data_IF_637093646295
#
_entry.id   IF_637093646295
#
_cell.length_a   1.000
_cell.length_b   1.000
_cell.length_c   1.000
_cell.angle_alpha   90.00
_cell.angle_beta   90.00
_cell.angle_gamma   90.00
#
_symmetry.space_group_name_H-M   'P 1'
#
loop_
_entity.id
_entity.type
_entity.pdbx_description
1 polymer ?
#
# COMPACT_ATOMS: atom_id res chain seq x y z
N UNK A 1 23.43 15.84 -15.33
CA UNK A 1 22.33 15.19 -14.54
C UNK A 1 21.56 16.36 -15.65
N UNK A 2 19.68 15.21 -15.34
CA UNK A 2 18.79 16.15 -15.64
C UNK A 2 18.12 16.99 -14.84
N UNK A 3 17.64 18.46 -14.60
CA UNK A 3 17.65 18.77 -13.72
C UNK A 3 16.69 18.84 -13.20
N UNK A 4 15.49 17.80 -13.34
CA UNK A 4 14.52 17.34 -12.57
C UNK A 4 14.72 16.02 -11.97
N UNK A 5 14.67 16.57 -10.28
CA UNK A 5 15.03 15.69 -9.49
C UNK A 5 13.61 14.14 -9.13
N UNK A 6 13.95 13.13 -10.28
CA UNK A 6 13.21 11.65 -9.49
C UNK A 6 13.69 10.94 -8.84
N UNK A 7 12.81 10.83 -7.81
CA UNK A 7 13.18 9.79 -6.68
C UNK A 7 11.93 8.52 -6.61
N UNK A 8 11.03 8.57 -7.84
CA UNK A 8 10.38 7.15 -7.86
C UNK A 8 10.14 7.01 -9.38
N UNK A 9 9.69 5.66 -9.70
CA UNK A 9 8.78 5.35 -11.26
C UNK A 9 7.63 4.39 -10.32
N UNK A 10 6.25 4.66 -10.95
CA UNK A 10 5.13 4.23 -10.48
C UNK A 10 4.94 3.26 -11.70
N UNK A 11 5.29 1.62 -11.87
CA UNK A 11 4.64 0.78 -12.57
C UNK A 11 3.28 0.21 -12.93
N UNK A 12 2.83 1.85 -13.10
CA UNK A 12 1.22 1.47 -13.61
C UNK A 12 0.25 2.07 -12.24
N UNK A 13 -1.17 1.39 -11.77
CA UNK A 13 -1.44 2.70 -10.89
C UNK A 13 -2.78 1.18 -10.89
N UNK A 14 -2.61 0.78 -9.35
CA UNK A 14 -3.82 0.29 -9.37
C UNK A 14 -3.94 -1.60 -9.63
N UNK A 15 -2.90 -1.86 -10.59
CA UNK A 15 -3.04 -2.86 -11.88
C UNK A 15 -3.82 -3.90 -11.08
N UNK A 16 -3.41 -4.17 -10.05
CA UNK A 16 -4.01 -5.89 -9.43
C UNK A 16 -5.48 -5.19 -9.17
N UNK A 17 -6.20 -4.49 -8.99
CA UNK A 17 -7.89 -4.41 -9.09
C UNK A 17 -8.36 -3.62 -10.34
N UNK A 18 -7.70 -2.67 -10.91
CA UNK A 18 -8.23 -2.25 -12.19
C UNK A 18 -8.09 -2.47 -13.53
N UNK A 19 -6.97 -3.28 -13.80
CA UNK A 19 -6.52 -4.07 -14.93
C UNK A 19 -5.45 -5.69 -14.47
N UNK A 20 -6.49 -6.46 -14.46
CA UNK A 20 -5.90 -8.05 -13.65
C UNK A 20 -4.98 -8.79 -14.70
N UNK A 21 -5.37 -8.22 -15.84
CA UNK A 21 -4.83 -9.24 -17.05
C UNK A 21 -3.38 -8.86 -17.50
N UNK A 22 -2.96 -7.15 -16.64
CA UNK A 22 -1.55 -6.34 -16.73
C UNK A 22 -0.89 -7.14 -15.51
N UNK A 23 -1.66 -7.76 -14.39
CA UNK A 23 -0.70 -8.17 -13.61
C UNK A 23 0.19 -9.08 -14.07
N UNK A 24 0.12 -9.83 -14.92
CA UNK A 24 1.20 -11.40 -15.47
C UNK A 24 2.56 -10.46 -15.46
N UNK A 25 2.38 -9.06 -16.28
CA UNK A 25 3.90 -8.65 -16.64
C UNK A 25 4.29 -7.36 -15.87
N UNK A 26 3.91 -7.14 -14.20
CA UNK A 26 4.00 -6.25 -13.41
C UNK A 26 5.70 -6.45 -13.30
N UNK A 27 5.74 -7.12 -12.00
CA UNK A 27 6.89 -7.82 -11.64
C UNK A 27 8.03 -7.43 -13.04
N UNK A 28 7.90 -8.05 -14.16
CA UNK A 28 8.73 -8.04 -15.18
C UNK A 28 8.96 -6.25 -15.54
N UNK A 29 7.99 -6.04 -15.85
CA UNK A 29 8.24 -4.76 -16.27
C UNK A 29 9.13 -4.14 -14.95
N UNK A 30 8.42 -3.55 -13.64
CA UNK A 30 9.72 -3.44 -13.06
C UNK A 30 11.14 -3.84 -13.16
N UNK A 31 11.29 -5.19 -12.99
CA UNK A 31 12.53 -5.59 -13.09
C UNK A 31 13.42 -4.97 -14.25
N UNK A 32 12.74 -5.00 -15.27
CA UNK A 32 13.02 -4.21 -16.68
C UNK A 32 14.19 -2.31 -16.28
N UNK A 33 12.63 -2.02 -15.79
CA UNK A 33 12.90 -0.78 -15.50
C UNK A 33 14.30 -0.78 -14.54
N UNK A 34 14.05 -1.24 -13.37
CA UNK A 34 15.20 -1.54 -12.59
C UNK A 34 16.58 -1.63 -13.22
N UNK A 35 16.43 -2.65 -14.11
CA UNK A 35 18.08 -2.77 -14.67
C UNK A 35 18.33 -1.46 -15.48
N UNK A 36 17.31 -1.04 -16.27
CA UNK A 36 17.83 0.21 -16.78
C UNK A 36 18.65 1.63 -15.88
N UNK A 37 17.94 1.48 -15.01
CA UNK A 37 18.38 2.63 -13.89
C UNK A 37 19.71 2.34 -13.36
N UNK A 38 20.08 0.56 -13.03
CA UNK A 38 21.25 0.28 -12.73
C UNK A 38 22.49 0.31 -13.85
N UNK A 39 22.25 0.56 -15.23
CA UNK A 39 22.87 0.55 -16.28
C UNK A 39 22.99 2.12 -16.45
N UNK A 40 22.22 2.87 -15.84
CA UNK A 40 22.40 4.24 -16.04
C UNK A 40 22.76 4.46 -14.56
N UNK A 41 23.15 3.99 -13.76
CA UNK A 41 24.21 4.34 -12.62
C UNK A 41 23.07 5.28 -11.83
N UNK A 42 21.76 4.87 -11.80
CA UNK A 42 20.46 5.78 -10.90
C UNK A 42 19.84 4.66 -10.05
N UNK A 43 20.22 3.68 -9.76
CA UNK A 43 19.29 2.18 -8.80
C UNK A 43 19.42 3.37 -7.19
N UNK A 44 20.44 3.91 -7.20
CA UNK A 44 20.45 4.76 -6.00
C UNK A 44 19.43 5.99 -5.45
N UNK A 45 19.20 6.78 -6.29
CA UNK A 45 18.51 7.62 -6.62
C UNK A 45 16.84 7.55 -6.82
N UNK A 46 16.65 6.62 -7.84
CA UNK A 46 15.09 6.05 -8.55
C UNK A 46 14.80 5.37 -8.12
N UNK A 47 14.02 5.20 -7.33
CA UNK A 47 13.35 3.85 -6.75
C UNK A 47 12.06 3.12 -8.14
N UNK A 48 12.21 1.83 -7.93
CA UNK A 48 10.88 1.35 -8.29
C UNK A 48 9.72 0.28 -7.64
N UNK A 49 8.85 1.02 -8.08
CA UNK A 49 7.58 0.58 -7.28
C UNK A 49 6.15 0.72 -7.75
N UNK A 50 4.62 0.21 -7.39
CA UNK A 50 3.49 0.31 -7.85
C UNK A 50 2.95 0.76 -7.07
N UNK A 51 2.24 1.52 -7.32
CA UNK A 51 0.91 1.66 -6.19
C UNK A 51 -0.14 0.52 -6.16
N UNK A 52 -0.76 0.37 -5.29
CA UNK A 52 -1.92 -0.61 -4.96
C UNK A 52 -3.19 0.19 -4.48
N UNK A 53 -4.36 -0.39 -4.45
CA UNK A 53 -5.56 0.12 -3.98
C UNK A 53 -5.82 -0.72 -2.49
N UNK A 54 -5.54 -0.15 -1.69
CA UNK A 54 -5.99 -0.76 -0.01
C UNK A 54 -7.04 -1.89 -0.19
N UNK A 55 -7.81 -2.31 -1.00
CA UNK A 55 -8.49 -3.52 -1.60
C UNK A 55 -8.24 -4.76 -1.14
N UNK A 56 -6.49 -4.62 -1.57
CA UNK A 56 -5.83 -5.95 -1.92
C UNK A 56 -5.71 -6.14 -0.20
N UNK A 57 -5.70 -5.40 0.60
CA UNK A 57 -5.56 -6.12 1.96
C UNK A 57 -7.01 -6.26 2.74
N UNK A 58 -7.13 -7.79 2.77
CA UNK A 58 -8.62 -7.93 3.51
C UNK A 58 -8.36 -7.66 5.26
N UNK A 59 -9.51 -8.29 5.65
CA UNK A 59 -9.60 -8.06 7.17
C UNK A 59 -8.71 -7.25 7.75
N UNK A 60 -8.66 -5.88 7.31
CA UNK A 60 -7.86 -4.96 7.72
C UNK A 60 -8.10 -4.64 9.38
N UNK A 61 -9.56 -4.77 10.09
CA UNK A 61 -9.36 -4.22 11.24
C UNK A 61 -9.19 -5.77 12.17
N UNK A 62 -8.73 -6.24 13.04
CA UNK A 62 -7.86 -5.41 13.30
C UNK A 62 -6.41 -5.91 12.87
N UNK A 63 -5.59 -4.17 12.61
CA UNK A 63 -4.92 -4.38 11.70
C UNK A 63 -3.72 -5.66 11.94
N UNK A 64 -3.46 -6.38 12.85
CA UNK A 64 -2.16 -7.30 13.50
C UNK A 64 -2.70 -8.71 13.00
N UNK A 65 -4.07 -8.47 12.45
CA UNK A 65 -4.72 -10.20 11.42
C UNK A 65 -5.06 -9.50 9.99
N UNK A 66 -4.68 -8.86 9.44
CA UNK A 66 -4.97 -8.49 8.41
C UNK A 66 -3.78 -8.91 7.56
N UNK A 67 -4.34 -9.00 6.10
CA UNK A 67 -3.10 -9.91 5.25
C UNK A 67 -3.80 -9.68 3.69
N UNK A 68 -3.34 -9.64 2.91
CA UNK A 68 -2.96 -9.41 1.37
C UNK A 68 -4.02 -10.40 0.97
N UNK A 69 -4.69 -10.21 -0.04
CA UNK A 69 -6.11 -10.67 -0.72
C UNK A 69 -4.63 -12.34 -1.22
N UNK A 70 -5.34 -13.67 -0.76
CA UNK A 70 -4.20 -14.77 -1.26
C UNK A 70 -4.57 -15.07 -2.96
N UNK A 71 -5.43 -14.22 -3.37
CA UNK A 71 -5.57 -14.71 -4.86
C UNK A 71 -4.82 -13.64 -5.45
N UNK A 72 -4.22 -13.09 -4.92
CA UNK A 72 -2.93 -11.79 -6.02
C UNK A 72 -1.51 -12.68 -5.35
N UNK A 73 -1.57 -13.64 -4.46
CA UNK A 73 -0.03 -14.10 -4.35
C UNK A 73 1.30 -14.35 -5.19
N UNK A 74 0.58 -14.95 -6.59
CA UNK A 74 1.87 -15.37 -7.32
C UNK A 74 2.32 -13.96 -7.98
N UNK A 75 2.09 -12.63 -7.56
CA UNK A 75 2.33 -11.57 -8.09
C UNK A 75 2.72 -10.89 -6.94
N UNK A 76 1.91 -10.51 -5.73
CA UNK A 76 2.32 -10.19 -4.51
C UNK A 76 3.80 -10.35 -3.73
N UNK A 77 3.86 -11.93 -3.92
CA UNK A 77 5.45 -12.12 -3.55
C UNK A 77 6.36 -11.97 -4.08
N UNK A 78 6.75 -12.19 -5.20
CA UNK A 78 7.93 -12.05 -6.45
C UNK A 78 7.53 -10.44 -6.35
N UNK A 79 6.78 -9.66 -6.19
CA UNK A 79 7.01 -8.41 -6.22
C UNK A 79 7.77 -7.88 -4.70
N UNK A 80 7.29 -8.07 -3.32
CA UNK A 80 8.02 -7.90 -2.51
C UNK A 80 9.21 -8.20 -2.40
N UNK A 81 9.81 -9.42 -2.80
CA UNK A 81 10.95 -9.92 -2.86
C UNK A 81 11.67 -8.99 -3.41
N UNK A 82 11.05 -8.53 -5.14
CA UNK A 82 11.96 -7.78 -5.71
C UNK A 82 12.16 -6.13 -4.63
N UNK A 83 11.27 -5.45 -4.22
CA UNK A 83 11.26 -4.40 -3.14
C UNK A 83 12.10 -4.63 -2.70
N UNK A 84 12.30 -5.46 -1.92
CA UNK A 84 13.17 -5.46 -0.43
C UNK A 84 14.28 -5.75 -1.11
N UNK A 85 14.94 -6.73 -2.13
CA UNK A 85 16.33 -6.77 -2.68
C UNK A 85 16.92 -5.47 -3.13
N UNK A 86 16.09 -4.45 -4.06
CA UNK A 86 16.37 -3.38 -4.72
C UNK A 86 16.11 -1.81 -3.51
N UNK A 87 15.75 -2.23 -2.18
CA UNK A 87 15.62 -1.53 -1.34
C UNK A 87 14.98 -0.18 -1.66
N UNK A 88 13.95 -0.50 -2.35
CA UNK A 88 12.62 0.20 -2.98
C UNK A 88 11.27 0.13 -1.88
N UNK A 89 9.90 0.95 -1.77
CA UNK A 89 9.27 1.02 -1.03
C UNK A 89 7.84 0.21 -1.37
N UNK A 90 7.08 -0.19 -0.86
CA UNK A 90 5.86 -0.83 -0.72
C UNK A 90 4.49 0.91 -1.33
N UNK A 91 4.10 1.15 -2.36
CA UNK A 91 3.15 1.61 -2.99
C UNK A 91 1.68 1.27 -2.21
N UNK A 92 1.04 2.01 -1.43
CA UNK A 92 -0.25 2.12 -1.25
C UNK A 92 -1.37 3.30 -1.50
N UNK A 93 -2.53 3.28 -2.40
CA UNK A 93 -3.59 4.28 -2.19
C UNK A 93 -4.55 4.13 -0.90
N UNK A 94 -4.38 5.16 0.05
CA UNK A 94 -5.35 5.08 1.34
C UNK A 94 -5.90 6.13 1.59
N UNK A 95 -7.40 5.59 1.34
CA UNK A 95 -8.68 6.77 1.54
C UNK A 95 -9.74 6.46 2.39
N UNK A 96 -9.36 7.09 3.29
CA UNK A 96 -10.06 6.99 4.88
C UNK A 96 -11.44 7.76 4.69
N UNK A 97 -11.97 8.49 3.52
CA UNK A 97 -12.82 8.17 3.33
C UNK A 97 -14.25 7.18 2.13
N UNK A 98 -13.37 6.26 1.57
CA UNK A 98 -14.37 5.02 1.40
C UNK A 98 -14.36 3.83 2.46
N UNK A 99 -13.04 4.17 2.93
CA UNK A 99 -13.46 3.52 4.00
C UNK A 99 -14.70 3.62 5.60
N UNK A 100 -15.01 5.02 5.40
CA UNK A 100 -16.14 5.60 6.26
C UNK A 100 -17.38 5.15 5.09
N UNK A 101 -17.46 5.62 4.12
CA UNK A 101 -18.44 5.24 3.40
C UNK A 101 -18.99 4.26 3.09
N UNK A 102 -18.35 3.39 3.08
CA UNK A 102 -18.68 1.76 2.59
C UNK A 102 -18.64 0.95 4.08
N UNK A 103 -18.64 1.82 5.23
CA UNK A 103 -18.53 1.01 6.47
C UNK A 103 -20.29 1.03 6.88
N UNK A 104 -21.19 1.31 6.24
CA UNK A 104 -22.47 1.87 6.59
C UNK A 104 -22.66 2.21 8.13
N UNK A 105 -22.11 3.26 8.22
CA UNK A 105 -22.08 3.45 9.94
C UNK A 105 -21.24 2.93 10.81
N UNK A 106 -20.63 1.56 10.50
CA UNK A 106 -19.54 1.31 11.62
C UNK A 106 -18.40 1.85 11.86
N UNK A 107 -17.44 3.38 11.24
CA UNK A 107 -16.64 4.00 10.68
C UNK A 107 -17.33 5.57 10.90
N UNK A 108 -16.78 6.06 12.09
CA UNK A 108 -17.26 6.95 12.30
C UNK A 108 -17.04 8.07 11.37
N UNK A 109 -17.29 9.27 11.33
CA UNK A 109 -16.40 10.79 10.77
C UNK A 109 -15.49 11.26 11.27
N UNK A 110 -15.20 11.46 12.45
CA UNK A 110 -14.66 11.80 13.11
C UNK A 110 -13.09 11.17 12.98
N UNK A 111 -13.02 9.80 12.57
CA UNK A 111 -11.93 8.83 13.21
C UNK A 111 -11.87 8.68 11.41
N UNK A 112 -12.51 8.99 10.08
CA UNK A 112 -12.06 9.34 8.96
C UNK A 112 -11.57 10.73 8.55
N UNK A 113 -11.75 11.36 9.57
CA UNK A 113 -10.93 12.55 9.34
C UNK A 113 -10.11 13.86 10.41
N UNK A 114 -9.46 12.28 11.14
CA UNK A 114 -8.49 12.51 12.04
C UNK A 114 -8.69 13.81 13.43
N UNK A 115 -10.37 13.72 13.88
CA UNK A 115 -10.44 14.37 14.48
C UNK A 115 -10.21 13.76 16.35
N UNK A 116 -10.24 14.35 17.17
CA UNK A 116 -9.79 13.90 18.42
C UNK A 116 -11.01 13.17 18.87
N UNK A 117 -11.12 11.60 19.23
CA UNK A 117 -11.85 11.24 19.17
C UNK A 117 -11.78 10.59 21.34
N UNK A 118 -12.92 10.57 21.80
CA UNK A 118 -12.82 9.92 23.38
C UNK A 118 -12.80 8.63 23.38
N UNK A 119 -11.59 8.31 24.69
CA UNK A 119 -10.64 7.07 24.27
C UNK A 119 -11.97 5.94 24.34
N UNK A 120 -13.29 6.09 24.42
CA UNK A 120 -13.77 4.61 24.23
C UNK A 120 -14.54 4.93 23.08
N UNK A 121 -14.09 5.54 22.16
CA UNK A 121 -14.05 5.95 20.16
C UNK A 121 -13.21 5.23 19.87
N UNK A 122 -11.48 5.05 20.52
CA UNK A 122 -10.91 5.17 19.44
C UNK A 122 -10.44 3.74 19.30
N UNK A 123 -10.60 2.90 17.89
CA UNK A 123 -10.08 1.76 17.55
C UNK A 123 -9.53 1.33 18.16
N UNK A 124 -9.41 -0.08 18.92
CA UNK A 124 -8.27 -0.90 19.93
C UNK A 124 -8.02 -2.05 19.10
N UNK A 125 -6.83 -2.55 18.42
CA UNK A 125 -6.46 -3.48 18.13
C UNK A 125 -6.34 -4.19 19.39
N UNK A 126 -7.08 -5.40 19.74
CA UNK A 126 -7.04 -6.67 20.78
C UNK A 126 -5.47 -7.47 20.53
N UNK A 127 -5.10 -7.63 19.90
CA UNK A 127 -3.90 -8.40 20.08
C UNK A 127 -2.72 -7.58 20.36
N UNK A 128 -1.95 -6.86 19.91
CA UNK A 128 -1.27 -5.43 20.21
C UNK A 128 -1.49 -4.40 21.35
N UNK A 129 -2.63 -4.27 21.62
CA UNK A 129 -3.26 -3.37 22.48
C UNK A 129 -3.19 -1.78 21.93
N UNK A 130 -2.63 -1.51 20.45
CA UNK A 130 -2.38 -0.53 19.87
C UNK A 130 -3.41 0.19 19.87
N UNK A 131 -3.58 1.26 19.96
CA UNK A 131 -5.36 2.53 19.69
C UNK A 131 -4.92 3.44 18.26
N UNK A 132 -5.84 3.22 17.64
CA UNK A 132 -5.70 3.80 16.70
C UNK A 132 -6.73 5.41 16.66
N UNK A 133 -6.32 6.32 16.16
CA UNK A 133 -7.13 7.38 16.84
C UNK A 133 -7.71 7.97 15.30
N UNK A 134 -7.13 7.47 14.01
CA UNK A 134 -7.59 8.09 13.04
C UNK A 134 -7.55 6.11 12.21
N UNK A 135 -8.70 6.22 11.42
CA UNK A 135 -8.12 5.37 10.31
C UNK A 135 -7.72 5.07 9.19
N UNK A 136 -6.53 6.05 8.37
CA UNK A 136 -5.37 5.82 7.65
C UNK A 136 -4.42 5.28 8.48
N UNK A 137 -3.90 5.28 9.81
CA UNK A 137 -3.08 4.68 10.65
C UNK A 137 -3.30 3.26 11.01
N UNK A 138 -4.83 3.00 11.23
CA UNK A 138 -5.30 1.79 10.93
C UNK A 138 -4.69 0.57 9.88
N UNK A 139 -5.46 1.49 8.44
CA UNK A 139 -5.02 1.30 7.32
C UNK A 139 -3.66 0.70 7.05
N UNK A 140 -2.70 2.05 7.35
CA UNK A 140 -1.49 1.70 6.60
C UNK A 140 -0.73 0.54 7.90
N UNK A 141 -0.88 0.42 9.12
CA UNK A 141 -0.42 -0.67 9.96
C UNK A 141 -0.83 -2.52 9.32
N UNK A 142 -1.99 -2.34 8.78
CA UNK A 142 -2.67 -3.06 8.55
C UNK A 142 -1.98 -4.16 6.90
N UNK A 143 -0.83 -3.06 6.14
CA UNK A 143 -0.43 -3.39 4.94
C UNK A 143 1.33 -4.33 5.23
#
# INVERSE_FOLDING_TARGET
LPDTNITGICVGSEVLTTVPNAALVLVSAMKFLHSALVAANLDGQVKVSTPHSSDIILDSFPPSQAFFNGSFKSILVPMLDFLQKTDSFLMLNVYPYYVYTQSNGVVGLDYALFRPLPPNKEAVDANTMLHYTNVFDAVIDAA
#
